data_IF_486331937346
#
_entry.id   IF_486331937346
#
_cell.length_a   1.000
_cell.length_b   1.000
_cell.length_c   1.000
_cell.angle_alpha   90.00
_cell.angle_beta   90.00
_cell.angle_gamma   90.00
#
_symmetry.space_group_name_H-M   'P 1'
#
loop_
_entity.id
_entity.type
_entity.pdbx_description
1 polymer ?
#
# COMPACT_ATOMS: atom_id res chain seq x y z
N UNK A 1 -1.00 -18.10 5.06
CA UNK A 1 -2.20 -17.64 4.52
C UNK A 1 -2.92 -19.02 3.59
N UNK A 2 -3.98 -18.89 3.22
CA UNK A 2 -4.71 -20.02 1.88
C UNK A 2 -4.70 -19.15 0.77
N UNK A 3 -4.06 -20.18 -0.52
CA UNK A 3 -4.05 -19.69 -1.29
C UNK A 3 -5.23 -20.16 -2.62
N UNK A 4 -5.54 -18.89 -3.22
CA UNK A 4 -6.73 -19.04 -4.06
C UNK A 4 -5.99 -18.78 -5.27
N UNK A 5 -5.99 -19.89 -6.34
CA UNK A 5 -5.21 -20.16 -7.73
C UNK A 5 -6.47 -20.80 -8.68
N UNK A 6 -6.96 -19.74 -9.76
CA UNK A 6 -7.71 -19.71 -10.59
C UNK A 6 -6.43 -20.45 -11.93
N UNK A 7 -6.63 -21.43 -12.55
CA UNK A 7 -5.64 -21.65 -13.98
C UNK A 7 -6.57 -22.41 -15.45
N UNK A 8 -7.14 -21.35 -16.10
CA UNK A 8 -7.86 -21.93 -17.29
C UNK A 8 -7.28 -21.59 -18.43
N UNK A 9 -7.49 -22.75 -19.39
CA UNK A 9 -6.79 -21.80 -21.23
C UNK A 9 -7.96 -21.49 -21.46
N UNK A 10 -9.08 -21.03 -20.87
CA UNK A 10 -10.38 -20.31 -21.45
C UNK A 10 -10.59 -18.77 -20.53
N UNK A 11 -11.86 -18.34 -20.65
CA UNK A 11 -12.03 -17.36 -20.30
C UNK A 11 -12.85 -17.16 -18.70
N UNK A 12 -12.44 -16.28 -18.23
CA UNK A 12 -13.24 -16.05 -16.72
C UNK A 12 -14.04 -15.00 -16.54
N UNK A 13 -15.04 -14.99 -15.94
CA UNK A 13 -15.45 -13.70 -16.06
C UNK A 13 -15.98 -14.31 -15.02
N UNK A 14 -16.34 -12.72 -14.34
CA UNK A 14 -16.63 -12.21 -12.92
C UNK A 14 -17.27 -11.56 -13.35
N UNK A 15 -19.12 -11.85 -13.27
CA UNK A 15 -20.41 -10.99 -13.83
C UNK A 15 -20.97 -10.76 -12.43
N UNK A 16 -22.16 -9.53 -12.51
CA UNK A 16 -22.94 -8.92 -11.49
C UNK A 16 -22.03 -8.80 -10.45
N UNK A 17 -22.54 -9.07 -9.18
CA UNK A 17 -21.35 -8.81 -7.72
C UNK A 17 -20.67 -10.13 -7.99
N UNK A 18 -20.37 -10.75 -8.44
CA UNK A 18 -19.13 -11.58 -8.06
C UNK A 18 -18.02 -10.92 -7.30
N UNK A 19 -17.40 -11.91 -6.42
CA UNK A 19 -16.45 -11.48 -5.44
C UNK A 19 -15.52 -12.52 -5.17
N UNK A 20 -14.50 -12.68 -5.65
CA UNK A 20 -12.78 -13.20 -4.99
C UNK A 20 -12.75 -12.78 -3.99
N UNK A 21 -12.41 -13.30 -3.12
CA UNK A 21 -11.63 -12.60 -1.67
C UNK A 21 -10.71 -13.64 -1.49
N UNK A 22 -9.41 -13.33 -0.68
CA UNK A 22 -8.72 -13.78 -0.34
C UNK A 22 -6.83 -12.72 -0.21
N UNK A 23 -6.43 -13.70 0.50
CA UNK A 23 -5.34 -12.99 1.12
C UNK A 23 -4.30 -13.37 -0.21
N UNK A 24 -4.10 -14.28 -0.62
CA UNK A 24 -3.20 -14.46 -1.90
C UNK A 24 -4.19 -15.16 -2.73
N UNK A 25 -4.03 -14.25 -3.83
CA UNK A 25 -4.92 -14.44 -5.11
C UNK A 25 -4.29 -14.57 -6.68
N UNK A 26 -4.34 -16.13 -6.99
CA UNK A 26 -3.36 -15.92 -8.40
C UNK A 26 -4.63 -16.39 -9.75
N UNK A 27 -4.60 -15.89 -10.22
CA UNK A 27 -5.54 -15.93 -11.85
C UNK A 27 -5.12 -15.74 -12.87
N UNK A 28 -5.07 -17.22 -13.89
CA UNK A 28 -4.73 -17.16 -14.75
C UNK A 28 -5.05 -17.90 -16.22
N UNK A 29 -5.60 -16.84 -16.93
CA UNK A 29 -6.78 -17.06 -18.07
C UNK A 29 -5.71 -17.25 -19.26
N UNK A 30 -6.02 -18.49 -20.01
CA UNK A 30 -5.71 -18.25 -21.43
C UNK A 30 -6.65 -17.77 -22.25
N UNK A 31 -7.69 -17.54 -22.07
CA UNK A 31 -8.69 -16.07 -22.52
C UNK A 31 -8.71 -14.93 -22.03
N UNK A 32 -9.85 -14.00 -22.43
CA UNK A 32 -10.13 -12.90 -21.72
C UNK A 32 -10.39 -13.23 -20.32
N UNK A 33 -10.54 -12.18 -19.70
CA UNK A 33 -11.09 -11.88 -18.54
C UNK A 33 -11.86 -10.41 -17.89
N UNK A 34 -13.01 -10.80 -17.61
CA UNK A 34 -14.12 -9.64 -17.86
C UNK A 34 -14.67 -9.43 -16.18
N UNK A 35 -14.24 -8.29 -15.85
CA UNK A 35 -15.04 -7.97 -14.10
C UNK A 35 -15.82 -6.97 -14.50
N UNK A 36 -16.72 -7.27 -14.24
CA UNK A 36 -18.35 -6.26 -14.46
C UNK A 36 -18.60 -5.08 -13.12
N UNK A 37 -19.35 -4.41 -13.62
CA UNK A 37 -18.86 -2.81 -13.02
C UNK A 37 -19.04 -3.24 -11.02
N UNK A 38 -19.77 -4.25 -10.61
CA UNK A 38 -20.00 -4.19 -9.61
C UNK A 38 -19.30 -5.30 -8.51
N UNK A 39 -18.57 -5.95 -9.58
CA UNK A 39 -17.39 -7.32 -9.49
C UNK A 39 -16.30 -6.69 -8.53
N UNK A 40 -15.84 -7.88 -7.93
CA UNK A 40 -14.51 -7.33 -6.75
C UNK A 40 -13.71 -8.96 -7.49
N UNK A 41 -12.42 -8.06 -6.84
CA UNK A 41 -11.18 -9.17 -6.75
C UNK A 41 -10.42 -8.39 -5.51
N UNK A 42 -10.77 -9.22 -4.34
CA UNK A 42 -10.50 -8.10 -3.25
C UNK A 42 -9.36 -9.15 -2.09
N UNK A 43 -8.25 -8.52 -1.18
CA UNK A 43 -7.64 -9.08 -0.26
C UNK A 43 -7.18 -8.21 0.45
N UNK A 44 -7.98 -7.51 0.55
CA UNK A 44 -7.67 -5.78 2.14
C UNK A 44 -7.83 -6.41 3.22
N UNK A 45 -6.59 -6.24 3.90
CA UNK A 45 -6.51 -6.85 5.16
C UNK A 45 -5.97 -8.37 5.97
N UNK A 46 -5.74 -8.72 4.41
CA UNK A 46 -5.57 -10.21 4.23
C UNK A 46 -3.92 -10.45 4.00
N UNK A 47 -3.59 -9.46 4.24
CA UNK A 47 -1.85 -10.03 4.48
C UNK A 47 -1.10 -10.41 5.91
N UNK A 48 -0.25 -9.23 6.37
CA UNK A 48 0.32 -9.79 7.33
C UNK A 48 -0.70 -9.09 8.35
N UNK A 49 -0.87 -9.76 9.22
CA UNK A 49 -1.52 -9.09 11.14
C UNK A 49 -0.69 -8.03 11.66
N UNK A 50 -1.70 -7.51 12.84
CA UNK A 50 -0.97 -6.94 13.64
C UNK A 50 0.29 -6.89 13.96
N UNK A 51 1.31 -5.82 14.08
CA UNK A 51 2.47 -5.90 14.33
C UNK A 51 3.58 -7.50 13.67
N UNK A 52 2.84 -7.24 12.85
CA UNK A 52 3.38 -8.81 11.55
C UNK A 52 3.83 -8.23 10.15
N UNK A 53 5.11 -8.86 9.52
CA UNK A 53 5.47 -8.13 8.43
C UNK A 53 6.74 -7.92 8.64
N UNK A 54 7.57 -7.63 7.46
CA UNK A 54 8.92 -6.73 7.56
C UNK A 54 9.17 -5.54 7.67
N UNK A 55 7.44 -4.39 7.22
CA UNK A 55 7.35 -2.89 7.85
C UNK A 55 6.69 -3.58 8.90
N UNK A 56 6.50 -4.03 9.96
CA UNK A 56 5.31 -3.72 10.70
C UNK A 56 5.69 -2.34 11.36
N UNK A 57 4.32 -2.14 12.29
CA UNK A 57 4.14 -0.85 13.36
C UNK A 57 4.90 -1.05 14.05
N UNK A 58 6.03 -0.11 14.84
CA UNK A 58 5.93 -0.33 15.76
C UNK A 58 4.86 0.18 17.24
N UNK A 59 4.78 -0.75 18.43
CA UNK A 59 4.02 -0.26 19.71
C UNK A 59 4.96 0.48 20.39
N UNK A 60 4.52 1.68 21.00
CA UNK A 60 5.04 2.39 22.08
C UNK A 60 5.48 1.35 23.45
N UNK A 61 6.47 1.74 23.64
CA UNK A 61 6.94 0.96 24.97
C UNK A 61 6.93 2.30 26.01
N UNK A 62 6.42 2.14 27.40
CA UNK A 62 7.13 2.64 28.70
C UNK A 62 7.82 2.12 29.71
N UNK A 63 8.61 2.88 30.36
CA UNK A 63 9.19 2.06 31.03
C UNK A 63 8.08 1.85 32.73
N UNK A 64 8.06 0.30 33.12
CA UNK A 64 6.98 0.06 34.34
C UNK A 64 7.13 0.95 35.36
N UNK A 65 7.62 2.18 36.04
CA UNK A 65 8.07 2.53 37.13
C UNK A 65 7.49 4.00 38.13
N UNK A 66 6.15 4.11 36.49
CA UNK A 66 5.56 5.15 37.58
C UNK A 66 3.95 5.06 37.23
N UNK A 67 3.32 4.18 38.35
CA UNK A 67 2.41 4.26 38.96
C UNK A 67 1.30 5.63 38.11
N UNK A 68 -0.03 5.40 38.47
CA UNK A 68 -1.20 6.48 38.31
C UNK A 68 -1.30 7.31 37.53
N UNK A 69 -0.67 7.58 35.60
CA UNK A 69 -1.31 8.29 34.95
C UNK A 69 -1.68 7.67 33.40
N UNK A 70 -2.77 8.12 32.98
CA UNK A 70 -3.77 7.96 32.38
C UNK A 70 -2.48 8.01 30.68
N UNK A 71 -1.35 6.24 30.86
CA UNK A 71 -0.32 6.67 29.54
C UNK A 71 -0.92 5.96 28.43
N UNK A 72 -1.97 6.22 27.69
CA UNK A 72 -2.06 5.99 26.07
C UNK A 72 -1.34 6.36 24.77
N UNK A 73 -1.22 5.00 24.45
CA UNK A 73 -0.22 5.25 23.03
C UNK A 73 -0.90 4.64 22.15
N UNK A 74 -0.88 5.66 21.23
CA UNK A 74 -1.67 4.90 19.39
C UNK A 74 -0.43 4.58 19.29
N UNK A 75 -0.90 3.37 17.95
CA UNK A 75 -0.02 2.58 17.48
C UNK A 75 0.80 3.26 16.26
N UNK A 76 1.78 2.87 15.82
CA UNK A 76 2.13 3.56 14.64
C UNK A 76 1.65 2.94 13.16
N UNK A 77 2.26 3.27 12.05
CA UNK A 77 1.20 2.59 10.82
C UNK A 77 2.58 1.55 10.44
N UNK A 78 1.89 0.44 9.96
CA UNK A 78 2.60 -0.30 8.77
C UNK A 78 3.20 -0.03 7.66
N UNK A 79 4.55 -0.11 7.05
CA UNK A 79 5.04 0.16 5.77
C UNK A 79 4.69 -1.03 4.91
N UNK A 80 4.96 -0.50 3.34
CA UNK A 80 5.15 -1.49 2.38
C UNK A 80 5.24 -0.69 0.68
N UNK A 81 5.97 -0.55 -0.12
CA UNK A 81 6.07 0.51 -1.06
C UNK A 81 6.95 2.00 -0.53
N UNK A 82 5.74 2.45 0.42
CA UNK A 82 6.55 3.53 1.22
C UNK A 82 6.79 3.37 3.08
N UNK A 83 6.90 4.29 3.92
CA UNK A 83 6.75 4.29 5.27
C UNK A 83 5.51 4.75 5.52
N UNK A 84 5.35 3.76 7.02
CA UNK A 84 4.11 4.49 7.51
C UNK A 84 4.26 5.54 8.22
N UNK A 85 3.04 6.28 9.27
CA UNK A 85 3.51 7.14 9.69
C UNK A 85 3.75 6.87 11.15
N UNK A 86 4.66 7.67 11.59
CA UNK A 86 4.46 7.75 13.36
C UNK A 86 3.03 7.93 14.07
N UNK A 87 3.12 7.58 15.55
CA UNK A 87 2.20 8.02 16.20
C UNK A 87 2.41 9.08 16.52
N UNK A 88 1.38 10.50 16.39
CA UNK A 88 2.11 12.24 16.90
C UNK A 88 0.90 12.35 18.34
N UNK A 89 0.51 10.99 19.09
CA UNK A 89 0.22 11.32 20.31
C UNK A 89 1.33 10.64 21.20
N UNK A 90 1.77 11.34 21.93
CA UNK A 90 3.08 10.81 22.96
C UNK A 90 2.57 11.19 24.50
N UNK A 91 2.22 10.56 25.20
CA UNK A 91 1.14 10.48 26.50
C UNK A 91 2.20 11.24 27.59
N UNK A 92 4.00 10.58 27.47
CA UNK A 92 4.74 10.81 28.55
C UNK A 92 5.75 11.27 27.98
N UNK A 93 6.74 12.07 28.23
CA UNK A 93 8.02 12.37 27.77
C UNK A 93 9.35 11.04 28.20
N UNK A 94 9.00 10.10 29.13
CA UNK A 94 9.55 8.98 28.84
C UNK A 94 8.98 7.36 28.46
N UNK A 95 8.34 7.76 27.72
CA UNK A 95 7.87 6.56 26.94
C UNK A 95 8.25 6.71 25.57
N UNK A 96 9.02 5.95 25.00
CA UNK A 96 9.60 5.68 23.49
C UNK A 96 8.59 5.51 22.26
N UNK A 97 8.41 6.36 21.38
CA UNK A 97 7.70 5.92 20.37
C UNK A 97 7.61 4.99 19.68
N UNK A 98 6.79 3.98 19.18
CA UNK A 98 6.70 3.14 17.96
C UNK A 98 7.66 3.81 16.74
N UNK A 99 7.82 2.28 16.61
CA UNK A 99 9.02 2.56 15.19
C UNK A 99 8.38 2.98 14.27
N UNK A 100 7.54 3.78 13.41
CA UNK A 100 7.44 3.44 12.02
C UNK A 100 7.52 2.31 11.37
N UNK A 101 6.52 2.05 10.95
CA UNK A 101 6.71 0.61 9.67
C UNK A 101 8.29 1.31 8.53
N UNK A 102 8.39 1.00 8.48
CA UNK A 102 10.15 0.84 7.19
C UNK A 102 9.36 0.57 6.08
N UNK A 103 9.52 1.14 5.13
CA UNK A 103 9.30 0.59 3.29
C UNK A 103 10.24 -1.06 3.05
N UNK A 104 9.82 -1.72 2.36
CA UNK A 104 10.59 -2.92 1.67
C UNK A 104 10.33 -3.38 0.51
N UNK A 105 10.60 -4.02 0.00
CA UNK A 105 10.42 -4.77 -1.41
C UNK A 105 10.70 -3.93 -2.46
N UNK A 106 12.13 -2.89 -2.33
CA UNK A 106 12.29 -1.68 -3.43
C UNK A 106 12.99 -2.57 -4.67
N UNK A 107 13.41 -4.19 -4.75
CA UNK A 107 13.61 -4.69 -6.12
C UNK A 107 12.66 -5.37 -6.50
N UNK A 108 11.28 -5.22 -6.22
CA UNK A 108 10.08 -5.75 -6.59
C UNK A 108 9.13 -4.51 -7.31
N UNK A 109 9.42 -3.40 -7.21
CA UNK A 109 8.37 -2.84 -7.76
C UNK A 109 7.85 -2.71 -9.02
N UNK A 110 8.96 -3.10 -10.00
CA UNK A 110 8.22 -3.85 -11.05
C UNK A 110 7.64 -5.16 -11.24
N UNK A 111 7.67 -5.61 -10.28
CA UNK A 111 7.35 -7.25 -9.83
C UNK A 111 7.10 -7.25 -8.81
N UNK A 112 5.34 -6.74 -7.83
CA UNK A 112 5.60 -6.35 -6.51
C UNK A 112 4.83 -8.37 -5.89
N UNK A 113 5.64 -8.84 -5.19
CA UNK A 113 5.48 -9.83 -4.83
C UNK A 113 4.74 -10.11 -3.04
N UNK A 114 4.70 -9.10 -2.58
CA UNK A 114 5.03 -9.10 -0.63
C UNK A 114 3.47 -8.41 -0.37
N UNK A 115 3.36 -8.96 0.59
CA UNK A 115 1.67 -8.80 1.24
C UNK A 115 2.24 -7.56 2.08
N UNK A 116 1.10 -7.05 2.25
CA UNK A 116 1.40 -5.65 3.28
C UNK A 116 1.74 -6.25 4.49
N UNK A 117 1.95 -4.91 5.66
CA UNK A 117 2.46 -5.03 7.25
C UNK A 117 1.43 -4.75 7.88
N UNK A 118 1.34 -4.81 8.99
CA UNK A 118 0.37 -4.52 9.49
C UNK A 118 0.89 -3.41 10.54
N UNK A 119 0.30 -2.91 11.68
CA UNK A 119 0.22 -1.54 12.19
C UNK A 119 0.71 -2.14 13.61
N UNK A 120 0.98 -0.63 14.35
CA UNK A 120 1.32 -1.52 15.71
C UNK A 120 0.33 -1.02 16.45
N UNK A 121 0.37 -2.04 17.46
CA UNK A 121 -0.78 -1.79 18.57
C UNK A 121 -0.93 -0.56 19.33
N UNK A 122 -2.03 -0.35 20.24
CA UNK A 122 -2.03 0.66 21.16
C UNK A 122 -2.28 0.22 22.43
N UNK A 123 -1.39 0.48 23.14
CA UNK A 123 -1.15 0.04 24.77
C UNK A 123 -2.25 0.64 25.72
N UNK A 124 -2.60 0.24 26.53
CA UNK A 124 -3.09 0.92 28.00
C UNK A 124 -2.49 0.31 29.32
N UNK A 125 -1.98 1.35 30.88
CA UNK A 125 -1.24 1.27 30.82
C UNK A 125 -0.01 0.18 30.90
N UNK A 126 0.78 0.94 29.74
CA UNK A 126 2.23 0.84 29.62
C UNK A 126 2.36 -0.96 29.66
N UNK A 127 1.10 -2.14 29.32
CA UNK A 127 1.29 -3.02 29.10
C UNK A 127 -0.11 -3.71 28.65
N UNK A 128 -0.95 -3.25 28.83
CA UNK A 128 -2.06 -4.00 28.14
C UNK A 128 -2.77 -3.76 26.46
N UNK A 129 -2.48 -4.40 25.21
CA UNK A 129 -3.24 -4.05 24.48
C UNK A 129 -4.76 -4.04 24.11
N UNK A 130 -4.46 -2.74 24.01
CA UNK A 130 -6.22 -2.54 24.07
C UNK A 130 -6.90 -2.19 23.07
N UNK A 131 -6.20 -2.10 21.32
CA UNK A 131 -6.45 -1.83 20.62
C UNK A 131 -5.35 -2.45 19.45
N UNK A 132 -6.21 -3.32 18.40
CA UNK A 132 -4.73 -3.69 17.54
C UNK A 132 -4.73 -2.88 16.33
N UNK A 133 -3.39 -3.21 15.49
CA UNK A 133 -3.04 -2.75 14.47
C UNK A 133 -3.62 -3.18 13.79
N UNK A 134 -3.75 -2.16 12.52
CA UNK A 134 -4.88 -2.62 11.49
C UNK A 134 -3.89 -3.54 10.43
N UNK A 135 -4.63 -4.22 9.88
CA UNK A 135 -4.14 -5.73 9.14
C UNK A 135 -3.37 -5.16 7.72
N UNK A 136 -2.23 -5.10 7.46
CA UNK A 136 -1.74 -5.55 5.99
C UNK A 136 -2.86 -5.63 4.85
N UNK A 137 -2.99 -5.63 3.23
CA UNK A 137 -3.43 -5.86 2.80
C UNK A 137 -2.65 -7.33 1.50
N UNK A 138 -3.63 -7.90 0.86
CA UNK A 138 -2.57 -9.10 0.69
C UNK A 138 -2.29 -9.09 -1.08
N UNK A 139 -1.92 -10.17 -1.39
CA UNK A 139 -1.48 -9.85 -3.08
C UNK A 139 -2.34 -10.62 -3.56
N UNK A 140 -2.69 -9.61 -4.86
CA UNK A 140 -3.30 -9.89 -5.96
C UNK A 140 -2.42 -10.68 -7.08
N UNK A 141 -2.42 -11.73 -8.07
CA UNK A 141 -1.70 -11.40 -9.41
C UNK A 141 -2.69 -12.24 -10.39
N UNK A 142 -2.80 -11.50 -11.92
CA UNK A 142 -3.75 -11.50 -12.65
C UNK A 142 -2.93 -11.50 -14.06
N UNK A 143 -2.56 -12.70 -14.42
CA UNK A 143 -2.35 -13.37 -16.08
C UNK A 143 -3.50 -13.13 -16.84
N UNK A 144 -3.75 -12.59 -17.72
CA UNK A 144 -4.59 -12.61 -18.70
C UNK A 144 -3.90 -12.68 -20.32
N UNK A 145 -3.74 -14.02 -20.74
CA UNK A 145 -3.42 -13.80 -22.35
C UNK A 145 -3.94 -13.20 -23.53
N UNK A 146 -5.10 -12.88 -23.50
CA UNK A 146 -6.08 -12.22 -24.25
C UNK A 146 -5.87 -10.80 -23.71
N UNK A 147 -7.65 -10.48 -23.58
CA UNK A 147 -8.00 -9.20 -22.66
C UNK A 147 -8.73 -9.19 -21.72
N UNK A 148 -7.86 -8.08 -20.66
CA UNK A 148 -8.47 -7.79 -19.55
C UNK A 148 -9.97 -6.51 -19.46
N UNK A 149 -10.91 -6.61 -19.59
CA UNK A 149 -11.90 -5.91 -19.31
C UNK A 149 -11.78 -5.49 -17.89
N UNK A 150 -11.70 -4.44 -16.89
CA UNK A 150 -11.57 -4.25 -16.12
C UNK A 150 -13.01 -3.09 -15.72
N UNK A 151 -14.34 -3.14 -14.63
CA UNK A 151 -15.15 -2.65 -15.10
C UNK A 151 -15.19 -2.57 -13.50
N UNK A 152 -15.17 -3.68 -12.66
CA UNK A 152 -14.80 -3.33 -11.24
C UNK A 152 -13.89 -3.08 -11.00
N UNK A 153 -13.63 -3.78 -9.23
CA UNK A 153 -12.46 -3.40 -8.42
C UNK A 153 -11.63 -4.13 -8.27
N UNK A 154 -10.05 -4.08 -8.56
CA UNK A 154 -9.37 -5.04 -7.99
C UNK A 154 -8.80 -4.17 -6.50
N UNK A 155 -8.47 -5.10 -5.27
CA UNK A 155 -8.12 -4.39 -4.05
C UNK A 155 -7.22 -5.07 -2.67
N UNK A 156 -6.24 -4.42 -2.53
CA UNK A 156 -5.34 -5.03 -2.05
C UNK A 156 -5.08 -4.41 -0.78
N UNK A 157 -6.06 -3.27 -0.04
CA UNK A 157 -5.46 -2.51 0.82
C UNK A 157 -5.44 -2.68 2.52
N UNK A 158 -4.57 -2.20 2.83
CA UNK A 158 -4.42 -2.09 4.61
C UNK A 158 -5.59 -1.95 4.67
N UNK A 159 -6.24 -2.17 6.51
CA UNK A 159 -7.30 -1.81 7.35
C UNK A 159 -6.62 -0.76 8.15
N UNK A 160 -7.46 0.49 8.59
CA UNK A 160 -7.36 1.12 9.86
C UNK A 160 -7.01 0.43 11.16
N UNK A 161 -6.56 0.40 12.26
CA UNK A 161 -6.36 -0.37 13.57
C UNK A 161 -7.61 -0.09 14.43
N UNK A 162 -7.68 -0.69 15.71
CA UNK A 162 -8.76 -1.01 15.99
C UNK A 162 -8.67 -0.14 16.80
N UNK A 163 -10.31 0.92 17.26
CA UNK A 163 -10.26 2.41 18.15
C UNK A 163 -11.12 1.93 19.48
N UNK A 164 -11.20 2.24 20.60
CA UNK A 164 -11.32 2.32 21.83
C UNK A 164 -12.15 3.48 21.64
N UNK A 165 -13.41 3.42 21.87
CA UNK A 165 -14.26 4.80 22.11
C UNK A 165 -14.80 4.39 23.79
N UNK A 166 -14.26 5.52 24.47
CA UNK A 166 -14.71 5.29 25.83
C UNK A 166 -16.07 4.38 26.60
N UNK A 167 -15.36 3.92 27.63
CA UNK A 167 -17.02 2.99 27.72
C UNK A 167 -16.23 2.19 28.99
N UNK A 168 -14.73 1.53 28.79
CA UNK A 168 -14.35 1.09 30.38
C UNK A 168 -13.75 2.69 30.99
N UNK A 169 -14.30 2.40 32.29
CA UNK A 169 -13.72 3.66 32.87
C UNK A 169 -12.36 3.91 33.18
N UNK A 170 -11.81 2.89 32.59
CA UNK A 170 -10.03 3.37 32.75
C UNK A 170 -9.54 4.71 31.94
N UNK A 171 -10.37 5.52 30.95
CA UNK A 171 -10.01 6.54 29.70
C UNK A 171 -10.33 7.46 30.13
N UNK A 172 -9.70 8.37 29.91
CA UNK A 172 -10.33 10.18 30.06
C UNK A 172 -10.83 10.38 28.64
N UNK A 173 -11.60 11.42 28.57
CA UNK A 173 -12.51 11.70 27.57
C UNK A 173 -11.43 11.83 25.40
N UNK A 174 -10.22 10.77 26.00
CA UNK A 174 -9.46 11.00 24.32
C UNK A 174 -9.59 9.82 23.76
N UNK A 175 -9.93 9.44 22.91
CA UNK A 175 -9.94 8.52 22.17
C UNK A 175 -8.55 8.18 21.61
N UNK A 176 -8.14 6.79 21.36
CA UNK A 176 -6.79 6.45 21.34
C UNK A 176 -6.85 4.83 19.88
N UNK A 177 -6.24 4.38 19.46
CA UNK A 177 -5.85 3.34 17.85
C UNK A 177 -4.79 3.51 17.90
N UNK A 178 -5.12 1.61 17.47
CA UNK A 178 -3.58 0.97 16.59
C UNK A 178 -3.11 1.54 15.31
N UNK A 179 -2.18 1.10 14.81
CA UNK A 179 -1.67 2.33 13.19
C UNK A 179 -2.53 1.59 12.30
N UNK A 180 -2.44 1.59 11.48
CA UNK A 180 -3.21 1.15 10.35
C UNK A 180 -1.98 0.22 9.56
N UNK A 181 -2.75 -0.52 8.88
CA UNK A 181 -2.06 -1.39 7.88
C UNK A 181 -1.19 -1.57 6.99
N UNK A 182 -0.34 -1.71 5.77
CA UNK A 182 -0.24 -0.99 5.12
C UNK A 182 -0.85 -1.59 3.66
N UNK A 183 -1.14 -1.30 2.08
CA UNK A 183 -1.34 -1.42 1.28
C UNK A 183 -0.62 -2.89 0.92
N UNK A 184 -0.85 -3.82 -0.30
CA UNK A 184 -0.32 -5.17 -0.84
C UNK A 184 -0.14 -4.92 -1.98
N UNK A 185 0.00 -6.02 -2.41
CA UNK A 185 0.50 -6.24 -3.80
C UNK A 185 -0.49 -6.37 -4.78
N UNK A 186 -0.60 -5.47 -5.94
CA UNK A 186 -1.44 -6.52 -7.08
C UNK A 186 -0.37 -6.39 -8.51
N UNK A 187 -0.22 -7.35 -9.40
CA UNK A 187 0.30 -7.38 -10.15
C UNK A 187 -1.20 -8.04 -11.41
N UNK A 188 -1.23 -7.69 -12.49
CA UNK A 188 -1.45 -7.25 -13.89
C UNK A 188 -0.94 -7.32 -14.75
N UNK A 189 -0.48 -8.63 -15.72
CA UNK A 189 0.04 -8.92 -17.00
C UNK A 189 -1.31 -9.31 -17.74
N UNK A 190 -1.42 -8.10 -19.33
CA UNK A 190 -2.49 -8.76 -20.06
C UNK A 190 -1.50 -8.08 -21.07
N UNK A 191 -2.49 -8.97 -22.62
CA UNK A 191 -1.99 -8.30 -23.94
C UNK A 191 -2.86 -7.17 -24.01
N UNK A 192 -3.87 -7.05 -23.50
CA UNK A 192 -5.27 -5.61 -23.79
C UNK A 192 -5.87 -5.54 -22.80
N UNK A 193 -5.41 -3.83 -21.86
CA UNK A 193 -6.26 -3.48 -20.64
C UNK A 193 -7.21 -2.59 -21.66
N UNK A 194 -8.70 -3.03 -21.07
CA UNK A 194 -9.73 -1.88 -21.20
C UNK A 194 -10.99 -1.87 -19.79
N UNK A 195 -11.60 -0.60 -19.95
CA UNK A 195 -12.15 -0.28 -18.74
C UNK A 195 -12.18 0.93 -18.17
N UNK A 196 -12.79 1.49 -17.14
CA UNK A 196 -12.44 2.73 -16.62
C UNK A 196 -13.11 2.10 -14.56
N UNK A 197 -12.67 1.07 -14.36
CA UNK A 197 -12.65 0.09 -13.19
C UNK A 197 -11.46 0.37 -12.19
N UNK A 198 -11.17 0.00 -10.97
CA UNK A 198 -10.14 0.72 -9.92
C UNK A 198 -9.68 -0.51 -9.29
N UNK A 199 -7.95 0.24 -9.63
CA UNK A 199 -6.97 -0.71 -8.74
C UNK A 199 -6.38 0.24 -7.89
N UNK A 200 -6.40 -1.03 -6.51
CA UNK A 200 -5.93 -0.07 -5.37
C UNK A 200 -5.09 -0.42 -4.69
N UNK A 201 -4.55 -0.23 -3.52
CA UNK A 201 -3.62 -0.70 -2.34
C UNK A 201 -3.14 0.12 -1.62
N UNK A 202 -3.83 0.91 -1.17
CA UNK A 202 -4.32 2.15 -0.57
C UNK A 202 -3.92 1.57 1.00
N UNK A 203 -2.93 2.35 1.93
CA UNK A 203 -2.62 2.09 3.73
C UNK A 203 -4.22 2.28 4.29
N UNK A 204 -4.16 2.06 5.73
CA UNK A 204 -4.56 2.49 6.44
C UNK A 204 -5.25 3.49 6.81
N UNK A 205 -6.81 3.75 6.87
CA UNK A 205 -6.13 5.43 7.56
C UNK A 205 -6.13 5.33 9.47
N UNK A 206 -5.60 6.18 9.65
CA UNK A 206 -5.95 7.08 11.16
C UNK A 206 -6.46 7.94 11.64
N UNK A 207 -6.58 7.76 12.97
CA UNK A 207 -7.59 8.66 13.39
C UNK A 207 -6.79 8.55 14.84
N UNK A 208 -7.21 9.85 16.05
CA UNK A 208 -6.47 10.19 17.03
C UNK A 208 -5.40 10.11 17.45
N UNK A 209 -4.19 10.17 16.30
CA UNK A 209 -2.93 10.38 16.61
C UNK A 209 -2.16 9.43 16.38
N UNK A 210 -2.33 8.02 15.75
CA UNK A 210 -2.24 7.09 15.42
C UNK A 210 -1.65 7.32 14.35
N UNK A 211 -0.40 6.34 13.86
CA UNK A 211 0.01 6.41 12.83
C UNK A 211 -0.89 5.91 11.40
N UNK A 212 -0.60 6.37 10.43
CA UNK A 212 -1.73 5.58 8.98
C UNK A 212 -0.70 4.85 8.18
N UNK A 213 -1.08 3.59 7.87
CA UNK A 213 0.02 2.58 6.96
C UNK A 213 0.17 3.53 5.67
N UNK A 214 1.64 2.59 4.93
CA UNK A 214 1.85 3.74 3.61
C UNK A 214 0.88 3.02 2.64
N UNK A 215 0.84 3.48 1.41
CA UNK A 215 0.36 2.74 0.23
C UNK A 215 1.18 1.30 -0.09
N UNK A 216 0.74 0.37 -0.74
CA UNK A 216 1.57 -0.67 -1.48
C UNK A 216 1.86 -0.52 -2.60
N UNK A 217 2.48 -1.61 -3.40
CA UNK A 217 3.04 -1.49 -4.60
C UNK A 217 1.95 -2.23 -5.50
N UNK A 218 1.41 -1.65 -7.19
CA UNK A 218 0.83 -2.17 -8.15
C UNK A 218 1.91 -2.45 -9.54
N UNK A 219 1.68 -3.04 -10.17
CA UNK A 219 2.48 -3.34 -11.06
C UNK A 219 1.36 -3.51 -12.46
N UNK A 220 1.55 -3.00 -13.64
CA UNK A 220 0.19 -2.85 -14.71
C UNK A 220 1.38 -3.61 -15.90
N UNK A 221 1.43 -4.49 -16.70
CA UNK A 221 1.78 -4.55 -17.59
C UNK A 221 1.09 -4.97 -18.97
N UNK A 222 0.79 -4.44 -20.12
CA UNK A 222 0.54 -4.36 -21.42
C UNK A 222 0.94 -4.57 -22.53
N UNK A 223 0.54 -5.64 -23.28
CA UNK A 223 1.44 -6.01 -24.30
C UNK A 223 2.84 -6.50 -23.95
N UNK A 224 3.07 -6.81 -23.21
CA UNK A 224 4.71 -7.40 -22.50
C UNK A 224 5.72 -8.06 -23.35
N UNK A 225 5.04 -8.47 -24.68
CA UNK A 225 6.07 -8.79 -25.65
C UNK A 225 6.02 -8.00 -26.73
N UNK A 226 5.09 -7.32 -26.75
CA UNK A 226 5.30 -6.29 -28.04
C UNK A 226 5.69 -5.19 -27.78
N UNK A 227 6.08 -4.33 -28.94
CA UNK A 227 7.43 -2.98 -29.42
C UNK A 227 6.63 -2.08 -29.46
N UNK A 228 6.38 -1.33 -28.41
CA UNK A 228 4.86 0.03 -28.61
C UNK A 228 5.98 1.04 -28.81
N UNK A 229 5.70 1.88 -29.79
CA UNK A 229 6.43 2.88 -29.91
C UNK A 229 5.20 4.75 -30.00
N UNK A 230 6.24 5.15 -29.29
CA UNK A 230 4.97 6.58 -28.95
C UNK A 230 5.02 7.25 -27.62
N UNK A 231 3.89 7.20 -27.18
CA UNK A 231 3.63 8.19 -25.86
C UNK A 231 3.34 7.15 -24.77
N UNK A 232 4.11 7.58 -23.68
CA UNK A 232 3.77 7.26 -22.44
C UNK A 232 2.50 6.34 -22.01
N UNK A 233 2.41 5.18 -21.77
CA UNK A 233 1.25 4.05 -21.40
C UNK A 233 0.67 5.16 -20.29
N UNK A 234 -0.87 4.97 -20.84
CA UNK A 234 -2.23 5.45 -19.93
C UNK A 234 -3.01 4.19 -19.44
N UNK A 235 -3.69 3.80 -18.80
CA UNK A 235 -4.20 3.09 -18.45
C UNK A 235 -6.13 4.34 -18.14
N UNK A 236 -7.28 3.86 -18.44
CA UNK A 236 -8.32 4.54 -18.30
C UNK A 236 -8.86 4.03 -16.76
N UNK A 237 -8.36 3.22 -16.73
CA UNK A 237 -8.79 2.82 -14.49
C UNK A 237 -8.17 3.64 -14.38
N UNK A 238 -9.13 4.09 -12.91
CA UNK A 238 -8.50 4.94 -11.85
C UNK A 238 -7.37 3.47 -10.86
N UNK A 239 -5.84 4.23 -10.83
CA UNK A 239 -5.01 3.31 -10.43
C UNK A 239 -4.08 4.38 -8.71
N UNK A 240 -4.34 3.30 -7.56
CA UNK A 240 -3.90 4.38 -6.89
C UNK A 240 -3.36 3.30 -5.62
N UNK A 241 -2.31 4.19 -5.02
CA UNK A 241 -1.47 3.62 -4.24
C UNK A 241 -1.13 4.67 -2.91
N UNK A 242 -1.53 5.27 -2.45
CA UNK A 242 -1.86 6.33 -1.59
C UNK A 242 -1.73 5.74 -0.21
N UNK A 243 -0.63 6.49 0.90
CA UNK A 243 -0.86 6.43 2.01
C UNK A 243 -2.16 6.30 2.82
N UNK A 244 -2.36 5.98 4.15
CA UNK A 244 -3.62 6.04 4.59
C UNK A 244 -3.28 7.35 5.30
N UNK A 245 -4.57 8.08 5.40
CA UNK A 245 -4.81 9.28 5.60
C UNK A 245 -4.22 9.46 7.76
N UNK A 246 -4.09 10.31 8.43
CA UNK A 246 -3.48 10.79 9.12
C UNK A 246 -3.59 12.06 9.46
N UNK A 247 -4.19 13.32 10.46
CA UNK A 247 -3.69 14.64 10.31
C UNK A 247 -2.72 15.05 10.38
N UNK A 248 -1.30 14.85 10.94
CA UNK A 248 0.05 14.78 10.47
C UNK A 248 0.97 13.67 10.84
N UNK A 249 -0.14 12.21 10.58
CA UNK A 249 0.27 10.86 10.94
C UNK A 249 0.54 10.01 9.55
N UNK A 250 -0.08 10.23 8.49
CA UNK A 250 0.04 9.86 7.36
C UNK A 250 0.90 9.10 7.09
N UNK A 251 0.29 8.12 6.14
CA UNK A 251 1.29 7.18 5.59
C UNK A 251 2.00 7.93 4.66
N UNK A 252 3.40 7.23 4.07
CA UNK A 252 3.96 7.76 2.37
C UNK A 252 2.73 6.87 1.27
N UNK A 253 3.23 7.83 0.47
CA UNK A 253 2.27 6.77 -0.74
C UNK A 253 3.51 5.13 -1.54
N UNK A 254 2.73 4.38 -1.69
CA UNK A 254 3.10 3.21 -2.74
C UNK A 254 3.65 3.86 -4.07
N UNK A 255 3.84 2.50 -4.29
CA UNK A 255 4.62 2.62 -6.13
C UNK A 255 3.81 2.03 -6.98
N UNK A 256 3.15 2.78 -8.06
CA UNK A 256 2.55 2.61 -9.14
C UNK A 256 3.51 2.45 -10.59
N UNK A 257 3.87 1.18 -10.86
CA UNK A 257 4.53 0.61 -12.25
C UNK A 257 3.40 0.31 -13.25
N UNK A 258 3.80 0.77 -14.34
CA UNK A 258 2.99 0.54 -15.53
C UNK A 258 3.85 0.08 -16.76
N UNK A 259 3.77 -0.73 -17.88
CA UNK A 259 4.28 -1.01 -18.84
C UNK A 259 3.33 -1.09 -20.11
N UNK A 260 4.00 -0.60 -21.48
CA UNK A 260 3.70 -0.73 -22.30
C UNK A 260 4.22 -1.05 -23.56
N UNK A 261 4.16 -2.57 -23.52
CA UNK A 261 5.45 -3.07 -24.68
C UNK A 261 6.98 -2.59 -24.32
N UNK A 262 7.81 -2.06 -24.69
CA UNK A 262 8.77 -1.52 -24.22
C UNK A 262 8.86 -0.09 -23.02
N UNK A 263 8.01 0.80 -23.50
CA UNK A 263 8.05 1.74 -22.67
C UNK A 263 7.02 2.05 -21.15
N UNK A 264 7.64 2.29 -20.17
CA UNK A 264 7.12 2.05 -19.24
C UNK A 264 7.04 3.92 -18.22
N UNK A 265 6.59 3.45 -16.87
CA UNK A 265 6.33 4.29 -16.73
C UNK A 265 6.39 4.02 -14.85
N UNK A 266 6.84 4.82 -13.72
CA UNK A 266 6.99 4.47 -12.20
C UNK A 266 6.18 6.28 -11.74
N UNK A 267 5.30 5.79 -11.29
CA UNK A 267 4.63 6.96 -10.47
C UNK A 267 4.06 6.49 -9.02
N UNK A 268 4.90 8.01 -8.42
CA UNK A 268 4.57 7.83 -6.96
C UNK A 268 3.69 9.13 -6.76
N UNK A 269 2.48 8.89 -6.03
CA UNK A 269 1.61 9.90 -6.30
C UNK A 269 0.70 9.71 -4.64
N UNK A 270 0.77 10.52 -3.84
CA UNK A 270 0.10 10.66 -2.43
C UNK A 270 -0.87 11.38 -2.21
N UNK A 271 -1.16 12.26 -3.44
CA UNK A 271 -2.97 12.98 -3.69
C UNK A 271 -2.75 14.10 -2.76
N UNK A 272 -1.68 14.34 -2.44
CA UNK A 272 -1.67 15.77 -1.80
C UNK A 272 -1.74 15.40 0.06
N UNK A 273 -1.63 13.96 0.49
CA UNK A 273 -1.85 13.99 1.63
C UNK A 273 -0.96 14.54 2.60
N UNK A 274 -1.46 15.60 3.08
CA UNK A 274 -0.59 16.65 3.72
C UNK A 274 -0.12 16.44 5.77
N UNK A 275 -0.95 15.25 5.92
CA UNK A 275 -0.20 13.82 7.04
C UNK A 275 1.09 13.53 6.73
N UNK A 276 1.44 12.91 5.62
CA UNK A 276 2.52 12.33 5.53
C UNK A 276 3.77 12.92 5.39
N UNK A 277 3.82 13.82 6.12
CA UNK A 277 5.10 15.29 6.26
C UNK A 277 6.60 14.37 6.37
N UNK A 278 6.40 13.49 7.58
CA UNK A 278 7.55 12.60 8.35
C UNK A 278 8.47 11.18 7.47
N UNK A 279 6.88 10.98 6.51
CA UNK A 279 7.13 9.68 5.92
C UNK A 279 7.79 10.07 4.35
N UNK A 280 8.48 8.70 3.87
CA UNK A 280 8.60 8.99 2.23
C UNK A 280 8.81 7.80 2.10
N UNK A 281 8.36 7.84 0.50
CA UNK A 281 8.61 6.44 -0.31
C UNK A 281 10.27 6.37 -0.48
N UNK A 282 10.50 5.37 -0.45
CA UNK A 282 12.26 5.81 -1.08
C UNK A 282 11.68 5.20 -2.73
N UNK A 283 12.27 5.22 -3.44
CA UNK A 283 12.96 5.57 -5.07
C UNK A 283 12.84 4.18 -5.80
N UNK A 284 12.43 2.98 -5.78
CA UNK A 284 12.45 1.58 -6.31
C UNK A 284 14.14 1.68 -6.96
N UNK A 285 14.48 0.18 -7.23
CA UNK A 285 15.09 -0.56 -8.18
C UNK A 285 14.32 -0.63 -9.48
N UNK A 286 14.41 0.15 -11.07
CA UNK A 286 13.75 -0.81 -11.64
C UNK A 286 14.60 -0.75 -12.80
N UNK A 287 15.07 -2.14 -12.78
CA UNK A 287 15.95 -2.96 -13.99
C UNK A 287 15.44 -2.79 -15.29
N UNK A 288 15.56 -1.28 -16.03
CA UNK A 288 15.60 -1.39 -17.25
C UNK A 288 16.37 -2.18 -17.85
N UNK A 289 16.41 -3.00 -18.96
CA UNK A 289 17.54 -3.33 -19.76
C UNK A 289 17.31 -2.49 -20.76
N UNK A 290 18.49 -1.50 -21.11
CA UNK A 290 19.23 -0.84 -22.25
C UNK A 290 18.99 0.36 -22.45
N UNK A 291 20.00 0.97 -22.55
CA UNK A 291 19.84 2.88 -23.21
C UNK A 291 19.04 3.95 -22.75
N UNK A 292 19.58 4.91 -22.10
CA UNK A 292 19.32 6.43 -22.60
C UNK A 292 19.12 7.18 -21.30
N UNK A 293 19.05 7.12 -20.07
CA UNK A 293 18.82 7.89 -18.62
C UNK A 293 19.34 9.11 -19.08
N UNK A 294 18.81 10.16 -19.40
CA UNK A 294 19.24 11.32 -19.01
C UNK A 294 18.76 11.56 -17.80
N UNK A 295 20.23 11.81 -17.43
CA UNK A 295 20.85 12.09 -15.85
C UNK A 295 21.20 13.61 -15.66
N UNK A 296 20.39 14.79 -15.35
CA UNK A 296 20.65 15.98 -15.50
C UNK A 296 19.30 16.39 -14.46
N UNK A 297 19.73 17.30 -13.21
CA UNK A 297 19.14 18.01 -12.51
C UNK A 297 18.60 19.50 -12.65
N UNK A 298 18.37 19.87 -12.48
CA UNK A 298 17.68 21.43 -12.60
C UNK A 298 16.82 21.71 -11.27
N UNK A 299 17.09 22.99 -10.57
CA UNK A 299 16.08 22.78 -9.62
C UNK A 299 14.64 23.31 -9.60
N UNK A 300 14.01 22.90 -9.04
CA UNK A 300 12.65 23.41 -8.29
C UNK A 300 11.59 22.41 -9.63
N UNK A 301 10.40 21.82 -9.03
CA UNK A 301 9.72 20.93 -10.49
C UNK A 301 10.45 20.26 -11.30
N UNK A 302 10.67 18.79 -11.06
CA UNK A 302 11.60 17.93 -12.11
C UNK A 302 12.83 17.03 -11.23
N UNK A 303 12.02 15.69 -11.51
CA UNK A 303 12.79 14.77 -11.14
C UNK A 303 13.00 13.69 -11.99
N UNK A 304 14.44 13.74 -13.23
CA UNK A 304 14.38 13.22 -14.16
C UNK A 304 15.15 11.19 -13.46
N UNK A 305 14.92 10.31 -13.98
CA UNK A 305 15.80 9.41 -13.49
C UNK A 305 16.13 8.88 -12.26
N UNK A 306 16.35 8.08 -11.44
CA UNK A 306 16.55 7.43 -10.54
C UNK A 306 17.85 7.41 -9.60
N UNK A 307 18.78 8.43 -8.57
CA UNK A 307 19.39 7.98 -8.22
C UNK A 307 19.01 7.10 -7.06
N UNK A 308 19.16 5.60 -6.88
CA UNK A 308 18.53 4.68 -5.62
C UNK A 308 18.65 4.96 -4.52
N UNK A 309 17.26 5.25 -4.02
CA UNK A 309 17.29 5.62 -2.33
C UNK A 309 16.48 7.06 -2.42
N UNK A 310 16.76 7.83 -3.29
CA UNK A 310 15.66 9.17 -3.27
C UNK A 310 14.94 9.07 -2.12
N UNK A 311 14.39 10.04 -1.35
CA UNK A 311 13.11 9.97 -0.92
C UNK A 311 12.13 10.87 -1.26
N UNK A 312 11.25 10.20 -1.96
CA UNK A 312 9.62 10.98 -2.56
C UNK A 312 8.50 11.20 -1.29
N UNK A 313 8.18 12.38 -0.99
CA UNK A 313 7.27 12.80 -0.45
C UNK A 313 5.96 13.33 -0.56
N UNK A 314 5.78 13.75 -1.67
CA UNK A 314 4.49 14.06 -2.38
C UNK A 314 4.28 13.29 -3.32
N UNK A 315 4.70 13.71 -4.72
CA UNK A 315 4.17 13.21 -6.27
C UNK A 315 5.69 13.10 -7.52
N UNK A 316 5.80 12.04 -7.92
CA UNK A 316 7.33 11.50 -8.26
C UNK A 316 6.63 10.91 -9.81
N UNK A 317 7.24 11.14 -11.10
CA UNK A 317 6.71 10.41 -12.05
C UNK A 317 7.95 10.16 -12.78
N UNK A 318 8.46 8.68 -13.84
CA UNK A 318 9.63 8.75 -14.11
C UNK A 318 9.32 7.37 -15.34
N UNK A 319 9.38 8.41 -16.43
CA UNK A 319 9.24 7.25 -17.64
C UNK A 319 10.21 6.63 -18.19
N UNK A 320 10.48 5.29 -19.33
CA UNK A 320 11.43 4.51 -19.65
C UNK A 320 11.05 3.54 -20.68
N UNK A 321 12.42 3.62 -21.34
CA UNK A 321 11.90 2.93 -22.94
C UNK A 321 12.79 1.53 -22.56
#
# INVERSE_FOLDING_TARGET
MKKLKINTGGDVTISGSGLINGGDIDISSGGDLSLSANGWIKADGLGNPSEGGSGKGGTAVCPTSWSNSYEDNSGTGGGYGGEGGLSCKKPHSSCSDGTRGASYGMSSASWPIHFGSGGGNMLINAYEVANSGGKGGGRIKIVVAEKLTLSGKVTADGLPGTTQTSGNGYIGTTSWQGGGGSGGSILIDTKTLVGSGAVHVNGGSSSSGSGAGSGGRIAIYIESQGTVTGSVPTVDASVTAYGGSGSSCGGAAGTIFIRHGTLGMLEIDNNGNSGATSAYTPMPTIYSTAEGADNSPTTSTGFKGPLFGTEVKGKARVDFQ
#
